data_IF_637818180248
#
_entry.id   IF_637818180248
#
_cell.length_a   1.000
_cell.length_b   1.000
_cell.length_c   1.000
_cell.angle_alpha   90.00
_cell.angle_beta   90.00
_cell.angle_gamma   90.00
#
_symmetry.space_group_name_H-M   'P 1'
#
loop_
_entity.id
_entity.type
_entity.pdbx_description
1 polymer ?
#
# COMPACT_ATOMS: atom_id res chain seq x y z
N UNK A 1 55.50 -43.69 26.98
CA UNK A 1 54.80 -43.41 25.34
C UNK A 1 53.25 -42.91 25.98
N UNK A 2 52.83 -41.87 25.95
CA UNK A 2 52.68 -40.66 25.78
C UNK A 2 51.10 -40.87 25.40
N UNK A 3 50.13 -39.99 25.68
CA UNK A 3 50.34 -39.04 25.95
C UNK A 3 48.82 -38.35 25.36
N UNK A 4 47.41 -37.53 25.81
CA UNK A 4 46.90 -37.45 25.29
C UNK A 4 46.89 -35.68 25.63
N UNK A 5 46.62 -35.11 24.17
CA UNK A 5 46.54 -33.16 24.46
C UNK A 5 44.92 -32.59 24.45
N UNK A 6 45.24 -32.01 24.90
CA UNK A 6 43.98 -30.80 25.16
C UNK A 6 43.63 -30.24 23.33
N UNK A 7 42.55 -29.95 23.04
CA UNK A 7 41.97 -29.12 21.99
C UNK A 7 40.96 -28.51 21.69
N UNK A 8 40.25 -27.40 22.48
CA UNK A 8 39.33 -26.73 22.33
C UNK A 8 39.24 -25.74 21.01
N UNK A 9 38.34 -25.27 19.94
CA UNK A 9 37.85 -24.49 19.23
C UNK A 9 36.64 -23.78 19.69
N UNK A 10 37.15 -22.36 20.20
CA UNK A 10 36.65 -21.22 19.77
C UNK A 10 34.87 -21.29 19.84
N UNK A 11 34.42 -20.80 20.54
CA UNK A 11 32.95 -19.85 20.69
C UNK A 11 33.27 -18.61 20.05
N UNK A 12 32.85 -18.26 18.87
CA UNK A 12 32.80 -16.88 18.58
C UNK A 12 31.45 -16.21 19.06
N UNK A 13 31.12 -14.82 19.54
CA UNK A 13 30.49 -14.44 19.85
C UNK A 13 29.73 -13.58 18.83
N UNK A 14 28.65 -13.58 18.65
CA UNK A 14 27.96 -12.67 17.56
C UNK A 14 27.93 -11.07 17.86
N UNK A 15 28.04 -10.81 16.74
CA UNK A 15 28.29 -8.87 16.86
C UNK A 15 27.45 -8.07 17.41
N UNK A 16 26.83 -6.96 17.98
CA UNK A 16 26.05 -6.38 19.00
C UNK A 16 26.41 -5.34 18.19
N UNK A 17 25.25 -4.56 17.60
CA UNK A 17 24.44 -3.25 17.24
C UNK A 17 23.96 -3.02 16.02
N UNK A 18 22.94 -2.82 15.19
CA UNK A 18 21.77 -2.01 15.97
C UNK A 18 20.81 -2.14 15.80
N UNK A 19 19.84 -2.10 16.44
CA UNK A 19 18.28 -2.04 16.68
C UNK A 19 18.37 -0.25 16.79
N UNK A 20 17.12 -0.15 16.16
CA UNK A 20 15.87 0.84 16.84
C UNK A 20 15.11 0.91 15.62
N UNK A 21 14.02 -0.58 16.17
CA UNK A 21 12.12 -0.15 15.46
C UNK A 21 11.68 0.37 16.89
N UNK A 22 11.15 1.43 17.39
CA UNK A 22 10.08 1.25 18.46
C UNK A 22 9.23 0.43 17.89
N UNK A 23 9.16 -0.38 19.20
CA UNK A 23 8.17 -1.81 19.42
C UNK A 23 6.69 -1.09 20.21
N UNK A 24 5.68 -1.57 19.11
CA UNK A 24 4.43 -2.03 20.20
C UNK A 24 3.57 -2.67 19.19
N UNK A 25 4.32 -3.82 20.52
CA UNK A 25 3.76 -5.21 20.02
C UNK A 25 3.99 -6.44 20.83
N UNK A 26 3.30 -6.72 22.33
CA UNK A 26 4.12 -7.72 23.45
C UNK A 26 3.42 -8.91 23.43
N UNK A 27 3.72 -10.15 22.49
CA UNK A 27 3.46 -11.09 22.48
C UNK A 27 3.17 -12.17 23.74
N UNK A 28 2.80 -11.89 25.13
CA UNK A 28 2.96 -12.49 26.40
C UNK A 28 1.10 -12.59 26.34
N UNK A 29 0.04 -12.57 26.05
CA UNK A 29 -1.32 -13.33 25.72
C UNK A 29 -1.62 -13.85 24.62
N UNK A 30 -1.07 -14.17 23.91
CA UNK A 30 -1.74 -15.07 23.11
C UNK A 30 -1.75 -16.88 23.82
N UNK A 31 -3.01 -16.69 24.08
CA UNK A 31 -3.45 -18.56 25.09
C UNK A 31 -3.03 -19.39 24.21
N UNK A 32 -2.28 -20.61 24.44
CA UNK A 32 -1.89 -21.67 24.04
C UNK A 32 -3.15 -22.52 23.05
N UNK A 33 -2.72 -22.89 21.11
CA UNK A 33 -4.10 -23.40 21.23
C UNK A 33 -4.29 -25.13 21.61
N UNK A 34 -5.14 -25.26 21.45
CA UNK A 34 -5.68 -26.78 21.77
C UNK A 34 -5.06 -27.97 21.02
N UNK A 35 -5.07 -29.11 21.39
CA UNK A 35 -3.75 -30.40 21.02
C UNK A 35 -4.66 -30.64 19.76
N UNK A 36 -4.25 -31.20 18.63
CA UNK A 36 -4.73 -32.25 17.81
C UNK A 36 -5.70 -32.07 16.70
N UNK A 37 -4.71 -32.29 15.30
CA UNK A 37 -5.60 -33.08 14.35
C UNK A 37 -4.31 -33.47 13.46
N UNK A 38 -4.56 -35.01 12.86
CA UNK A 38 -3.62 -35.53 12.23
C UNK A 38 -2.94 -35.23 10.65
N UNK A 39 -1.93 -35.31 10.77
CA UNK A 39 -1.34 -34.67 9.32
C UNK A 39 -1.28 -35.51 7.56
N UNK A 40 -1.68 -34.34 7.05
CA UNK A 40 -1.81 -34.55 5.25
C UNK A 40 -0.46 -34.65 4.61
N UNK A 41 -0.15 -35.68 3.68
CA UNK A 41 1.29 -35.84 2.85
C UNK A 41 1.11 -35.10 1.99
N UNK A 42 1.96 -34.48 1.03
CA UNK A 42 2.58 -33.74 0.22
C UNK A 42 2.27 -34.10 -1.13
N UNK A 43 0.86 -32.96 -1.93
CA UNK A 43 1.24 -33.53 -3.38
C UNK A 43 1.36 -32.38 -4.91
N UNK A 44 1.82 -32.64 -5.42
CA UNK A 44 1.96 -32.04 -6.96
C UNK A 44 2.03 -30.59 -7.05
N UNK A 45 2.97 -30.00 -7.60
CA UNK A 45 3.34 -29.32 -8.60
C UNK A 45 2.95 -29.50 -9.78
N UNK A 46 1.42 -28.35 -10.23
CA UNK A 46 1.06 -28.82 -11.86
C UNK A 46 1.80 -27.86 -12.69
N UNK A 47 2.35 -27.55 -13.29
CA UNK A 47 3.06 -26.98 -14.13
C UNK A 47 1.81 -26.77 -15.28
N UNK A 48 1.00 -25.21 -15.57
CA UNK A 48 0.81 -24.85 -16.51
C UNK A 48 1.36 -24.10 -17.48
N UNK A 49 0.82 -24.96 -19.03
CA UNK A 49 1.35 -24.10 -19.86
C UNK A 49 0.34 -23.84 -20.39
N UNK A 50 0.95 -22.20 -21.11
CA UNK A 50 -0.02 -21.03 -21.56
C UNK A 50 -0.75 -21.65 -22.61
N UNK A 51 -2.10 -21.73 -23.22
CA UNK A 51 -2.76 -22.13 -24.86
C UNK A 51 -2.52 -20.67 -25.26
N UNK A 52 -1.97 -19.81 -26.10
CA UNK A 52 -1.77 -18.86 -27.36
C UNK A 52 -2.91 -18.96 -28.23
N UNK A 53 -4.29 -17.71 -27.73
CA UNK A 53 -5.50 -17.78 -28.59
C UNK A 53 -4.93 -16.51 -29.76
N UNK A 54 -5.08 -17.06 -30.95
CA UNK A 54 -5.07 -15.46 -32.26
C UNK A 54 -6.47 -15.16 -32.26
N UNK A 55 -6.45 -14.29 -32.68
CA UNK A 55 -7.75 -13.52 -33.11
C UNK A 55 -7.65 -13.33 -34.56
N UNK A 56 -8.50 -13.54 -35.23
CA UNK A 56 -8.70 -13.26 -36.98
C UNK A 56 -9.06 -11.69 -36.99
N UNK A 57 -8.24 -11.28 -38.40
CA UNK A 57 -8.66 -10.25 -39.43
C UNK A 57 -9.72 -10.16 -39.80
N UNK A 58 -10.62 -8.94 -40.09
CA UNK A 58 -11.34 -7.91 -41.30
C UNK A 58 -11.76 -7.23 -40.69
N UNK A 59 -12.46 -5.67 -41.43
CA UNK A 59 -11.68 -5.28 -42.79
C UNK A 59 -11.34 -3.70 -42.47
N UNK A 60 -10.90 -3.00 -43.45
CA UNK A 60 -10.77 -1.45 -43.82
C UNK A 60 -11.96 -0.98 -44.51
N UNK A 61 -11.90 0.48 -44.43
CA UNK A 61 -12.63 1.41 -45.38
C UNK A 61 -12.40 2.76 -44.32
N UNK A 62 -12.33 3.89 -45.02
CA UNK A 62 -11.35 4.28 -46.10
C UNK A 62 -10.78 5.80 -45.53
N UNK A 63 -9.31 6.56 -46.49
CA UNK A 63 -8.51 7.73 -45.94
C UNK A 63 -9.34 8.89 -46.05
N UNK A 64 -8.34 9.75 -45.52
CA UNK A 64 -8.39 11.18 -45.94
C UNK A 64 -7.02 11.51 -45.61
N UNK A 65 -6.67 12.11 -46.50
CA UNK A 65 -5.21 12.84 -47.11
C UNK A 65 -4.81 13.96 -46.22
N UNK A 66 -3.50 13.89 -46.08
CA UNK A 66 -2.67 14.59 -45.49
C UNK A 66 -2.33 15.90 -46.11
N UNK A 67 -2.25 16.86 -45.16
CA UNK A 67 -1.74 18.39 -45.45
C UNK A 67 -1.14 19.24 -44.23
N UNK A 68 0.04 19.64 -44.47
CA UNK A 68 1.11 19.65 -43.49
C UNK A 68 0.95 21.26 -42.41
N UNK A 69 1.85 20.91 -41.40
CA UNK A 69 2.07 21.87 -40.77
C UNK A 69 1.81 22.58 -39.53
N UNK A 70 1.34 21.99 -38.53
CA UNK A 70 1.46 23.28 -36.95
C UNK A 70 1.62 22.85 -36.05
N UNK A 71 2.89 23.36 -35.58
CA UNK A 71 3.84 23.25 -34.45
C UNK A 71 2.53 24.03 -33.16
N UNK A 72 2.60 23.31 -32.22
CA UNK A 72 1.33 23.92 -31.32
C UNK A 72 1.84 25.47 -30.57
N UNK A 73 1.26 26.56 -30.38
CA UNK A 73 1.97 27.95 -30.13
C UNK A 73 2.31 27.57 -28.78
N UNK A 74 3.74 28.35 -28.67
CA UNK A 74 4.17 28.90 -27.67
C UNK A 74 3.35 29.31 -26.52
N UNK A 75 3.53 29.16 -25.40
CA UNK A 75 3.08 29.93 -23.89
C UNK A 75 3.52 31.54 -24.51
N UNK A 76 1.93 32.23 -24.11
CA UNK A 76 1.96 33.31 -24.11
C UNK A 76 2.88 34.18 -23.19
N UNK A 77 3.90 34.46 -23.30
CA UNK A 77 4.26 35.29 -22.21
C UNK A 77 3.85 36.31 -22.19
N UNK A 78 3.25 36.83 -20.76
CA UNK A 78 2.59 37.69 -20.02
C UNK A 78 3.25 38.82 -19.87
N UNK A 79 2.72 39.89 -20.36
CA UNK A 79 4.08 41.38 -19.98
C UNK A 79 3.76 41.81 -18.21
N UNK A 80 5.26 41.53 -18.00
CA UNK A 80 5.91 42.50 -16.65
C UNK A 80 4.80 43.46 -16.17
N UNK A 81 3.94 43.15 -15.11
CA UNK A 81 3.24 44.44 -14.66
C UNK A 81 4.54 45.53 -14.40
N UNK A 82 3.91 46.90 -14.22
CA UNK A 82 4.80 47.91 -14.17
C UNK A 82 5.20 48.05 -12.77
N UNK A 83 6.64 48.12 -12.08
CA UNK A 83 7.63 48.35 -11.05
C UNK A 83 6.16 49.37 -10.17
N UNK A 84 5.99 49.29 -9.19
CA UNK A 84 5.00 50.08 -8.48
C UNK A 84 6.38 50.74 -7.85
N UNK A 85 6.29 52.55 -7.43
CA UNK A 85 7.21 53.12 -6.73
C UNK A 85 7.35 52.51 -5.21
N UNK A 86 8.21 52.50 -4.69
CA UNK A 86 8.62 52.29 -3.32
C UNK A 86 8.06 53.38 -2.30
N UNK A 87 7.15 52.96 -2.19
CA UNK A 87 6.55 53.92 -0.59
C UNK A 87 6.68 52.75 0.64
N UNK A 88 7.92 53.31 1.23
CA UNK A 88 8.26 52.74 2.59
C UNK A 88 6.75 52.86 3.25
N UNK A 89 5.47 52.38 3.78
CA UNK A 89 4.72 52.15 4.83
C UNK A 89 5.04 51.32 6.03
N UNK A 90 5.42 52.11 7.10
CA UNK A 90 5.72 51.83 8.55
C UNK A 90 4.25 50.89 8.89
N UNK A 91 4.44 49.72 9.49
CA UNK A 91 3.34 48.98 9.83
C UNK A 91 2.56 49.53 10.98
N UNK A 92 1.41 49.66 11.23
CA UNK A 92 0.02 50.50 11.87
C UNK A 92 0.55 49.62 13.06
N UNK A 93 0.17 50.15 14.30
CA UNK A 93 0.77 49.25 15.76
C UNK A 93 -0.86 49.16 15.76
N UNK A 94 -1.27 47.31 16.22
CA UNK A 94 -2.15 46.91 16.59
C UNK A 94 -2.82 45.78 15.85
N UNK A 95 -2.55 44.88 14.67
CA UNK A 95 -2.48 43.25 14.62
C UNK A 95 -1.79 42.65 15.27
N UNK A 96 -2.45 42.03 16.44
CA UNK A 96 -1.56 40.98 16.62
C UNK A 96 -0.96 39.95 15.18
N UNK A 97 0.33 39.67 15.10
CA UNK A 97 1.28 38.94 14.16
C UNK A 97 0.77 37.39 14.76
N UNK A 98 -0.80 37.02 14.28
CA UNK A 98 -0.72 35.56 14.14
C UNK A 98 0.47 35.02 13.28
N UNK A 99 1.26 34.18 14.43
CA UNK A 99 1.93 33.46 13.72
C UNK A 99 1.32 32.21 12.41
N UNK A 100 1.49 32.39 11.14
CA UNK A 100 0.81 31.63 10.94
C UNK A 100 0.65 29.98 11.48
N UNK A 101 -0.55 29.35 11.91
CA UNK A 101 -0.51 28.09 12.41
C UNK A 101 -0.19 27.36 10.75
N UNK A 102 0.96 26.25 11.66
CA UNK A 102 1.82 25.34 10.72
C UNK A 102 0.65 24.51 10.10
N UNK A 103 0.24 24.93 8.68
CA UNK A 103 -0.59 24.59 7.98
C UNK A 103 -0.30 22.56 7.50
N UNK A 104 -0.87 21.93 8.74
CA UNK A 104 -0.92 20.40 8.69
C UNK A 104 -1.34 19.71 7.66
N UNK A 105 -0.49 19.29 7.03
CA UNK A 105 -0.49 18.61 5.52
C UNK A 105 -1.70 17.22 5.52
N UNK A 106 -2.32 17.06 4.67
CA UNK A 106 -3.47 16.02 4.72
C UNK A 106 -3.02 15.00 5.59
N UNK A 107 -3.81 14.32 6.21
CA UNK A 107 -3.33 13.44 6.97
C UNK A 107 -2.95 11.98 6.53
N UNK A 108 -2.97 11.53 4.95
CA UNK A 108 -2.66 10.54 4.38
C UNK A 108 -2.07 11.01 3.02
N UNK A 109 -0.91 10.42 2.37
CA UNK A 109 -0.43 11.09 1.47
C UNK A 109 -0.40 9.41 0.28
N UNK A 110 -0.56 9.44 -1.12
CA UNK A 110 -0.56 8.91 -1.74
C UNK A 110 0.63 8.93 -2.77
N UNK A 111 1.48 8.19 -2.59
CA UNK A 111 2.99 8.52 -3.16
C UNK A 111 3.55 7.56 -4.39
N UNK A 112 3.38 7.97 -5.68
CA UNK A 112 3.55 7.05 -6.94
C UNK A 112 4.89 6.13 -6.93
N UNK A 113 5.08 4.96 -7.15
CA UNK A 113 6.65 4.32 -7.00
C UNK A 113 5.86 3.18 -7.85
N UNK A 114 7.24 1.97 -7.38
CA UNK A 114 7.11 1.05 -7.95
C UNK A 114 7.41 -0.19 -7.09
N UNK A 115 7.12 -1.57 -6.97
CA UNK A 115 7.32 -2.43 -5.91
C UNK A 115 9.16 -2.51 -5.63
N UNK A 116 9.99 -2.12 -6.54
CA UNK A 116 11.11 -1.60 -6.21
C UNK A 116 11.84 -0.67 -6.11
N UNK A 117 11.26 0.33 -6.09
CA UNK A 117 11.89 1.55 -5.61
C UNK A 117 10.61 2.22 -4.25
N UNK A 118 9.96 1.11 -3.86
CA UNK A 118 9.22 1.60 -2.63
C UNK A 118 9.95 1.51 -1.39
N UNK A 119 11.20 1.07 -1.02
CA UNK A 119 12.16 1.07 -0.30
C UNK A 119 12.56 2.53 0.49
N UNK A 120 12.12 3.34 -0.96
CA UNK A 120 13.11 5.01 -0.66
C UNK A 120 11.69 5.59 0.35
N UNK A 121 10.46 4.87 0.60
CA UNK A 121 9.84 5.44 1.61
C UNK A 121 9.41 4.96 3.04
N UNK A 122 10.71 4.01 3.20
CA UNK A 122 10.43 3.55 4.50
C UNK A 122 10.33 3.92 5.82
N UNK A 123 10.51 5.27 6.04
CA UNK A 123 10.35 6.11 6.81
C UNK A 123 9.15 6.78 7.38
N UNK A 124 7.93 6.63 6.33
CA UNK A 124 6.57 7.23 6.10
C UNK A 124 5.51 6.63 5.60
N UNK A 125 6.00 4.86 5.44
CA UNK A 125 4.82 4.43 4.39
C UNK A 125 4.32 3.63 5.43
N UNK A 126 2.89 3.30 5.28
CA UNK A 126 1.79 2.89 6.45
C UNK A 126 2.04 1.21 6.42
N UNK A 127 2.37 0.60 7.46
CA UNK A 127 2.52 -0.42 7.53
C UNK A 127 1.20 -1.24 7.89
N UNK A 128 0.65 -1.76 7.13
CA UNK A 128 -0.92 -2.71 6.58
C UNK A 128 -1.17 -3.69 8.02
N UNK A 129 0.18 -4.43 7.98
CA UNK A 129 0.21 -6.11 8.40
C UNK A 129 1.27 -6.56 8.38
N UNK A 130 0.89 -7.76 8.14
CA UNK A 130 2.41 -8.42 7.94
C UNK A 130 1.89 -9.99 7.40
N UNK A 131 3.43 -10.83 7.21
CA UNK A 131 3.58 -11.60 6.08
C UNK A 131 3.25 -12.69 7.72
N UNK A 132 2.19 -14.11 7.10
CA UNK A 132 2.16 -14.88 8.47
C UNK A 132 3.72 -16.20 8.19
N UNK A 133 4.14 -16.26 6.96
CA UNK A 133 5.14 -17.31 7.50
C UNK A 133 6.44 -16.88 8.08
N UNK A 134 6.56 -15.58 7.89
CA UNK A 134 7.95 -15.24 8.31
C UNK A 134 7.88 -13.26 8.76
N UNK A 135 7.27 -12.97 8.99
CA UNK A 135 6.23 -11.90 10.04
C UNK A 135 6.91 -10.71 9.13
N UNK A 136 7.38 -10.47 8.24
CA UNK A 136 7.87 -9.54 7.47
C UNK A 136 6.60 -8.17 6.89
N UNK A 137 6.83 -7.18 6.73
CA UNK A 137 5.99 -5.97 6.86
C UNK A 137 5.32 -6.38 5.41
N UNK A 138 3.72 -5.86 5.53
CA UNK A 138 3.15 -5.50 4.29
C UNK A 138 2.63 -4.11 4.35
N UNK A 139 3.09 -3.58 3.73
CA UNK A 139 2.57 -2.19 3.41
C UNK A 139 1.40 -1.53 2.56
N UNK A 140 0.44 -0.89 3.29
CA UNK A 140 -0.82 -0.78 2.40
C UNK A 140 -0.36 0.38 0.80
N UNK A 141 -0.88 -0.07 -0.32
CA UNK A 141 -0.71 0.43 -1.69
C UNK A 141 -2.16 0.71 -1.95
N UNK A 142 -2.46 1.38 -3.32
CA UNK A 142 -3.33 0.84 -3.77
C UNK A 142 -2.46 1.20 -5.51
N UNK A 143 -3.58 0.72 -6.54
CA UNK A 143 -3.55 0.56 -7.71
C UNK A 143 -4.65 0.96 -8.89
N UNK A 144 -4.17 0.98 -9.91
CA UNK A 144 -5.26 0.77 -11.14
C UNK A 144 -5.16 -0.02 -11.70
N UNK A 145 -6.33 -1.27 -11.41
CA UNK A 145 -6.19 -2.51 -12.58
C UNK A 145 -8.26 -2.19 -12.80
N UNK A 146 -7.74 -3.22 -13.97
CA UNK A 146 -9.59 -2.85 -14.29
C UNK A 146 -10.57 -2.36 -14.53
N UNK A 147 -9.78 -0.93 -14.69
CA UNK A 147 -10.67 0.40 -14.55
C UNK A 147 -10.80 0.68 -13.28
N UNK A 148 -10.58 0.06 -12.42
CA UNK A 148 -11.08 0.07 -10.87
C UNK A 148 -9.59 1.19 -10.04
N UNK A 149 -9.77 1.54 -8.88
CA UNK A 149 -8.71 2.21 -8.26
C UNK A 149 -8.81 1.46 -7.02
N UNK A 150 -7.54 0.36 -6.70
CA UNK A 150 -7.88 -0.61 -5.88
C UNK A 150 -7.09 -0.65 -4.60
N UNK A 151 -7.31 -0.56 -3.25
CA UNK A 151 -6.35 -0.97 -1.87
C UNK A 151 -5.72 -2.38 -1.91
N UNK A 152 -4.61 -2.98 -1.59
CA UNK A 152 -4.19 -3.70 -1.80
C UNK A 152 -2.89 -3.61 -0.18
N UNK A 153 -1.71 -4.43 -1.41
CA UNK A 153 -0.73 -5.02 -0.18
C UNK A 153 0.83 -4.91 -1.25
N UNK A 154 1.78 -4.14 -0.23
CA UNK A 154 2.85 -4.48 -0.99
C UNK A 154 3.74 -5.24 0.24
N UNK A 155 4.18 -6.61 -0.32
CA UNK A 155 4.98 -7.49 0.39
C UNK A 155 6.42 -7.23 0.36
N UNK A 156 6.84 -5.78 1.08
CA UNK A 156 8.66 -5.04 0.80
C UNK A 156 9.77 -6.29 0.29
N UNK A 157 10.16 -6.85 0.98
CA UNK A 157 10.68 -8.27 1.51
C UNK A 157 10.76 -8.42 0.15
N UNK A 158 9.53 -8.97 -0.40
CA UNK A 158 9.76 -10.17 -1.77
C UNK A 158 9.54 -9.18 -3.18
N UNK A 159 9.37 -7.52 -2.61
CA UNK A 159 8.96 -6.56 -3.98
C UNK A 159 7.99 -6.98 -5.00
N UNK A 160 7.21 -7.82 -4.35
CA UNK A 160 6.03 -7.72 -5.07
C UNK A 160 4.73 -7.34 -4.34
N UNK A 161 3.91 -6.56 -5.52
CA UNK A 161 2.57 -5.83 -4.81
C UNK A 161 1.34 -6.78 -5.37
N UNK A 162 0.09 -6.53 -4.63
CA UNK A 162 -1.04 -7.01 -5.05
C UNK A 162 -2.21 -6.58 -5.02
N UNK A 163 -3.32 -6.36 -5.72
CA UNK A 163 -4.60 -6.20 -5.30
C UNK A 163 -5.57 -7.04 -5.94
N UNK A 164 -6.61 -7.30 -4.82
CA UNK A 164 -7.79 -7.74 -5.02
C UNK A 164 -9.10 -7.54 -6.23
N UNK A 165 -8.97 -8.75 -6.91
CA UNK A 165 -10.25 -8.21 -8.04
C UNK A 165 -10.44 -9.71 -8.42
N UNK A 166 -11.61 -9.54 -8.58
CA UNK A 166 -12.80 -10.60 -10.01
C UNK A 166 -12.63 -11.90 -9.39
N UNK A 167 -12.11 -12.24 -8.09
CA UNK A 167 -12.37 -13.51 -7.37
C UNK A 167 -10.71 -13.72 -7.04
N UNK A 168 -9.75 -13.29 -7.72
CA UNK A 168 -8.30 -13.22 -7.97
C UNK A 168 -7.73 -12.36 -7.46
N UNK A 169 -6.34 -12.82 -6.90
CA UNK A 169 -4.81 -12.12 -6.81
C UNK A 169 -3.86 -11.49 -7.31
N UNK A 170 -4.18 -10.15 -7.85
CA UNK A 170 -3.71 -9.55 -9.12
C UNK A 170 -2.47 -9.06 -8.58
N UNK A 171 -1.46 -9.44 -9.49
CA UNK A 171 0.15 -8.60 -9.42
C UNK A 171 0.06 -7.49 -10.28
N UNK A 172 0.43 -6.19 -9.08
CA UNK A 172 0.66 -5.11 -9.91
C UNK A 172 2.25 -4.09 -9.77
N UNK A 173 2.13 -3.48 -10.83
CA UNK A 173 4.02 -2.74 -10.78
C UNK A 173 3.70 -1.62 -10.46
N UNK A 174 2.78 -0.95 -11.21
CA UNK A 174 2.64 0.75 -11.06
C UNK A 174 1.74 1.16 -9.94
N UNK A 175 2.33 1.55 -8.56
CA UNK A 175 1.14 1.40 -7.33
C UNK A 175 1.45 2.93 -6.54
N UNK A 176 0.76 3.30 -5.99
CA UNK A 176 0.57 4.60 -4.62
C UNK A 176 0.93 3.45 -3.33
N UNK A 177 2.07 3.94 -2.79
CA UNK A 177 2.42 3.59 -1.20
C UNK A 177 1.29 4.60 -0.73
N UNK A 178 0.62 3.95 0.24
CA UNK A 178 -0.06 5.16 1.42
C UNK A 178 0.85 5.39 2.40
N UNK A 179 1.27 6.76 2.55
CA UNK A 179 2.11 7.55 3.23
C UNK A 179 1.26 7.85 4.66
N UNK A 180 1.45 8.19 5.85
CA UNK A 180 0.99 8.65 7.04
C UNK A 180 2.14 9.10 8.35
N UNK A 181 1.40 9.91 8.84
CA UNK A 181 2.06 10.29 10.51
C UNK A 181 1.06 8.73 11.65
N UNK A 182 1.97 8.47 12.29
CA UNK A 182 1.20 7.19 12.97
C UNK A 182 0.19 8.12 14.20
N UNK A 183 0.57 8.91 14.39
CA UNK A 183 -0.44 9.61 15.23
C UNK A 183 -1.93 10.20 14.45
N UNK A 184 -1.76 10.58 13.10
CA UNK A 184 -2.81 10.85 12.30
C UNK A 184 -4.03 10.02 11.46
N UNK A 185 -3.35 8.52 12.47
CA UNK A 185 -4.09 7.34 11.83
C UNK A 185 -4.51 6.78 12.75
N UNK A 186 -5.49 5.85 12.42
CA UNK A 186 -5.96 4.25 13.54
C UNK A 186 -6.52 3.23 12.68
N UNK A 187 -6.02 2.11 13.14
CA UNK A 187 -7.53 1.09 12.76
C UNK A 187 -8.31 0.83 13.90
N UNK A 188 -9.68 0.87 13.29
CA UNK A 188 -10.84 0.75 14.02
C UNK A 188 -11.45 -0.55 13.41
N UNK A 189 -11.73 -1.26 14.49
CA UNK A 189 -12.49 -2.96 14.15
C UNK A 189 -13.84 -2.51 13.53
N UNK A 190 -14.51 -2.95 12.50
CA UNK A 190 -15.55 -2.62 11.74
C UNK A 190 -16.32 -4.00 11.35
N UNK A 191 -17.69 -4.24 11.67
CA UNK A 191 -17.94 -5.33 10.86
C UNK A 191 -19.39 -4.52 10.37
N UNK A 192 -19.46 -5.63 9.16
CA UNK A 192 -20.43 -5.20 7.99
C UNK A 192 -20.45 -4.09 7.09
N UNK A 193 -21.62 -3.08 7.15
CA UNK A 193 -21.70 -2.32 6.30
C UNK A 193 -21.67 -0.50 6.99
N UNK A 194 -21.22 -0.78 8.49
CA UNK A 194 -21.40 1.31 8.87
C UNK A 194 -19.67 1.47 8.60
N UNK A 195 -19.24 2.18 7.60
CA UNK A 195 -18.42 2.96 7.44
C UNK A 195 -18.02 3.99 8.38
N UNK A 196 -17.16 4.09 8.77
CA UNK A 196 -16.57 5.45 9.94
C UNK A 196 -16.87 6.54 9.20
N UNK A 197 -16.95 7.64 9.49
CA UNK A 197 -17.37 9.27 8.59
C UNK A 197 -16.05 9.21 7.87
N UNK A 198 -14.83 9.32 8.63
CA UNK A 198 -13.22 9.70 9.16
C UNK A 198 -12.64 8.25 8.65
N UNK A 199 -13.06 7.28 8.11
CA UNK A 199 -12.14 6.16 7.22
C UNK A 199 -12.01 6.18 5.49
N UNK A 200 -10.43 5.94 5.82
CA UNK A 200 -9.18 6.82 4.32
C UNK A 200 -9.84 6.00 3.35
N UNK A 201 -10.67 6.78 2.22
CA UNK A 201 -10.99 6.70 0.57
C UNK A 201 -9.57 5.96 -0.04
N UNK A 202 -9.14 4.27 -0.21
CA UNK A 202 -8.17 4.03 -0.85
C UNK A 202 -8.03 4.25 -2.44
N UNK A 203 -9.73 4.19 -2.80
CA UNK A 203 -10.00 3.83 -4.39
C UNK A 203 -11.07 3.95 -4.97
N UNK A 204 -11.35 3.34 -5.84
CA UNK A 204 -13.03 3.70 -6.34
C UNK A 204 -12.94 2.41 -7.69
N UNK A 205 -14.32 2.21 -7.67
CA UNK A 205 -14.90 0.95 -8.84
C UNK A 205 -14.77 2.23 -9.86
N UNK A 206 -15.17 1.72 -11.04
CA UNK A 206 -14.95 2.21 -12.28
C UNK A 206 -16.52 2.58 -12.48
N UNK A 207 -17.91 2.66 -11.71
CA UNK A 207 -18.79 3.16 -11.57
C UNK A 207 -18.49 4.25 -10.62
N UNK A 208 -17.89 4.35 -10.25
CA UNK A 208 -17.19 5.41 -8.91
C UNK A 208 -17.93 5.33 -7.20
N UNK A 209 -17.76 4.00 -7.39
CA UNK A 209 -18.02 4.19 -5.84
C UNK A 209 -16.75 3.86 -4.88
N UNK A 210 -16.71 4.79 -3.74
CA UNK A 210 -15.59 4.77 -2.69
C UNK A 210 -15.39 3.63 -2.78
N UNK A 211 -14.02 3.12 -2.37
CA UNK A 211 -13.65 1.93 -1.72
C UNK A 211 -12.34 2.51 -0.51
N UNK A 212 -12.44 1.79 0.46
CA UNK A 212 -11.37 2.15 1.77
C UNK A 212 -10.54 1.06 2.03
N UNK A 213 -9.81 1.68 2.85
CA UNK A 213 -8.62 0.92 3.15
C UNK A 213 -8.66 -0.23 4.49
N UNK A 214 -8.72 -1.45 4.23
CA UNK A 214 -9.06 -2.05 5.26
C UNK A 214 -7.80 -3.16 5.64
N UNK A 215 -8.14 -4.33 6.41
CA UNK A 215 -7.42 -5.16 7.10
C UNK A 215 -7.78 -6.29 7.57
N UNK A 216 -7.23 -7.37 7.50
CA UNK A 216 -8.19 -8.87 8.18
C UNK A 216 -7.24 -9.81 8.38
N UNK A 217 -6.50 -10.56 9.24
CA UNK A 217 -5.97 -12.00 9.73
C UNK A 217 -6.90 -13.01 8.68
N UNK A 218 -5.93 -13.48 8.08
CA UNK A 218 -5.87 -14.91 7.29
C UNK A 218 -4.45 -15.85 7.23
N UNK A 219 -4.99 -17.07 7.69
CA UNK A 219 -3.64 -18.01 7.98
C UNK A 219 -2.48 -17.51 8.78
N UNK A 220 -2.90 -16.75 9.89
CA UNK A 220 -1.43 -16.37 10.41
C UNK A 220 -0.88 -14.59 9.82
N UNK A 221 -1.32 -14.22 8.76
CA UNK A 221 -1.04 -13.34 8.06
C UNK A 221 -2.52 -12.17 8.73
N UNK A 222 -1.82 -10.72 8.53
CA UNK A 222 -2.38 -9.76 8.97
C UNK A 222 -2.35 -8.73 7.44
N UNK A 223 -3.68 -8.80 6.60
CA UNK A 223 -3.43 -8.32 5.43
C UNK A 223 -4.26 -7.53 4.78
N UNK A 224 -3.85 -5.96 4.18
CA UNK A 224 -4.44 -5.16 3.93
C UNK A 224 -5.02 -5.25 2.11
N UNK A 225 -6.59 -4.77 2.24
CA UNK A 225 -6.79 -4.92 1.50
C UNK A 225 -8.31 -3.74 0.75
N UNK A 226 -8.87 -3.99 0.37
CA UNK A 226 -10.42 -3.04 -0.11
C UNK A 226 -11.75 -3.44 0.49
N UNK A 227 -11.92 -2.59 1.55
CA UNK A 227 -13.45 -2.28 1.87
C UNK A 227 -14.76 -2.37 1.09
N UNK A 228 -15.30 -2.95 0.79
CA UNK A 228 -16.63 -2.66 -0.71
C UNK A 228 -17.88 -2.56 0.44
N UNK A 229 -18.30 -0.58 0.36
CA UNK A 229 -19.51 -1.04 1.26
C UNK A 229 -20.92 -1.46 0.63
N UNK A 230 -20.96 -1.51 -0.76
CA UNK A 230 -22.01 -2.02 -1.60
C UNK A 230 -22.16 -3.86 -1.41
N UNK A 231 -21.00 -4.28 -1.12
CA UNK A 231 -20.71 -5.77 -1.10
C UNK A 231 -20.56 -6.00 0.84
N UNK A 232 -20.64 -4.96 1.85
CA UNK A 232 -20.48 -5.25 2.67
C UNK A 232 -19.32 -6.05 3.36
N UNK A 233 -18.01 -6.39 2.84
CA UNK A 233 -16.59 -7.00 2.96
C UNK A 233 -15.72 -6.31 3.03
N UNK A 234 -14.46 -7.11 3.41
CA UNK A 234 -13.15 -6.10 2.97
C UNK A 234 -12.89 -7.87 2.15
N UNK A 235 -12.03 -7.50 1.12
CA UNK A 235 -11.68 -8.56 0.32
C UNK A 235 -10.10 -8.15 0.41
N UNK A 236 -9.24 -8.91 0.80
CA UNK A 236 -7.81 -8.98 0.85
C UNK A 236 -7.13 -10.02 -0.32
N UNK A 237 -5.91 -9.50 -1.15
CA UNK A 237 -5.33 -10.33 -2.01
C UNK A 237 -4.37 -11.66 -1.00
N UNK A 238 -4.58 -12.86 -1.31
CA UNK A 238 -3.94 -13.92 -0.59
C UNK A 238 -4.28 -15.10 -0.81
N UNK A 239 -2.79 -15.57 -1.34
CA UNK A 239 -2.46 -17.16 -1.74
C UNK A 239 -3.56 -17.56 -3.58
N UNK A 240 -2.95 -16.11 -4.29
CA UNK A 240 -3.48 -16.22 -5.37
C UNK A 240 -5.29 -16.10 -5.93
N UNK A 241 -5.79 -15.79 -4.47
CA UNK A 241 -7.28 -15.54 -4.27
C UNK A 241 -7.58 -13.78 -3.66
N UNK A 242 -8.77 -13.43 -4.35
CA UNK A 242 -9.52 -12.30 -3.29
C UNK A 242 -10.28 -13.62 -2.28
N UNK A 243 -9.77 -13.17 -0.98
CA UNK A 243 -10.68 -13.49 -0.22
C UNK A 243 -11.54 -12.72 1.01
N UNK A 244 -12.90 -12.74 1.39
CA UNK A 244 -13.28 -11.59 1.61
C UNK A 244 -13.86 -12.37 3.05
N UNK A 245 -13.91 -10.93 4.02
CA UNK A 245 -13.74 -10.94 4.82
C UNK A 245 -15.16 -9.88 5.66
N UNK A 246 -15.62 -10.79 6.45
CA UNK A 246 -16.76 -9.72 7.29
C UNK A 246 -16.57 -8.72 8.24
N UNK A 247 -15.70 -9.46 9.36
CA UNK A 247 -14.90 -8.44 10.41
C UNK A 247 -13.39 -7.99 9.77
N UNK A 248 -13.40 -7.25 10.32
CA UNK A 248 -12.19 -6.35 9.56
C UNK A 248 -11.84 -4.85 10.38
N UNK A 249 -10.35 -4.19 9.78
CA UNK A 249 -10.33 -3.23 10.78
C UNK A 249 -10.21 -2.55 9.63
N UNK A 250 -10.96 -1.44 9.39
CA UNK A 250 -11.07 -0.12 9.02
C UNK A 250 -9.45 0.69 9.31
N UNK A 251 -9.00 1.94 7.88
CA UNK A 251 -7.66 2.42 8.36
C UNK A 251 -8.74 3.76 8.73
N UNK A 252 -8.37 4.85 9.56
CA UNK A 252 -9.32 6.00 9.97
C UNK A 252 -8.39 6.56 9.92
N UNK A 253 -8.59 8.05 10.00
CA UNK A 253 -8.28 9.38 10.44
C UNK A 253 -8.45 9.66 11.70
N UNK A 254 -7.15 10.46 12.56
CA UNK A 254 -7.56 10.91 13.82
C UNK A 254 -7.60 12.54 13.77
#
# INVERSE_FOLDING_TARGET
MSGYPYGNPQQYPPPQGQQIYPQIYNPVNAGAPPPGQPGYPPQYQQQYQQPSFGYPYQPGQPGQQGQPGQQPPSAMSYPSAPAQPGFGYAPAPGYPNVSPTPAYGPAVEWIATTPNDAHMLSDRAVVGGYEGHDGSPLWVIRARFEGDLLPGKLALKHKVAYVPWGGDENAVRSIEVLCARPERIRWQECHEAAIPPNAVIGGNTSSGEPLYVGRAKEQGSLTPGKVHPSHQVLYIPFAGKEVPHRVYEILCTV
#
